data_IF_554755573135
#
_entry.id   IF_554755573135
#
_cell.length_a   1.000
_cell.length_b   1.000
_cell.length_c   1.000
_cell.angle_alpha   90.00
_cell.angle_beta   90.00
_cell.angle_gamma   90.00
#
_symmetry.space_group_name_H-M   'P 1'
#
loop_
_entity.id
_entity.type
_entity.pdbx_description
1 polymer ?
#
# COMPACT_ATOMS: atom_id res chain seq x y z
N UNK A 1 -6.03 -23.56 -8.09
CA UNK A 1 -5.01 -24.82 -8.40
C UNK A 1 -4.02 -24.14 -9.33
N UNK A 2 -3.71 -23.55 -10.32
CA UNK A 2 -2.60 -23.75 -10.95
C UNK A 2 -1.23 -23.16 -10.21
N UNK A 3 -1.75 -21.64 -9.35
CA UNK A 3 -0.71 -20.85 -8.24
C UNK A 3 -0.08 -22.23 -7.29
N UNK A 4 -0.96 -23.51 -6.92
CA UNK A 4 -0.74 -24.30 -5.85
C UNK A 4 0.31 -25.10 -6.45
N UNK A 5 -0.16 -25.92 -7.50
CA UNK A 5 1.16 -26.62 -8.50
C UNK A 5 1.88 -25.68 -8.45
N UNK A 6 2.38 -24.54 -9.25
CA UNK A 6 3.57 -23.91 -9.05
C UNK A 6 4.46 -23.73 -7.85
N UNK A 7 3.74 -23.56 -6.76
CA UNK A 7 4.03 -23.27 -5.10
C UNK A 7 4.47 -24.88 -4.85
N UNK A 8 4.42 -25.68 -5.44
CA UNK A 8 4.58 -27.52 -5.07
C UNK A 8 5.93 -27.77 -6.01
N UNK A 9 5.62 -26.81 -6.92
CA UNK A 9 7.20 -27.33 -7.81
C UNK A 9 7.77 -26.35 -7.19
N UNK A 10 8.06 -24.85 -7.08
CA UNK A 10 8.73 -23.76 -6.88
C UNK A 10 9.59 -23.86 -5.57
N UNK A 11 8.51 -23.92 -4.15
CA UNK A 11 8.48 -24.00 -3.14
C UNK A 11 8.57 -22.49 -2.60
N UNK A 12 8.98 -22.15 -1.49
CA UNK A 12 8.94 -20.47 -0.90
C UNK A 12 10.30 -20.21 -1.25
N UNK A 13 11.85 -20.80 -1.25
CA UNK A 13 13.04 -19.74 -1.88
C UNK A 13 13.12 -20.16 -2.91
N UNK A 14 13.93 -19.39 -3.57
CA UNK A 14 14.89 -19.40 -4.56
C UNK A 14 16.02 -20.53 -4.76
N UNK A 15 15.84 -20.71 -5.41
CA UNK A 15 17.09 -22.27 -5.52
C UNK A 15 18.22 -22.08 -6.39
N UNK A 16 19.20 -22.35 -6.02
CA UNK A 16 20.40 -22.28 -7.08
C UNK A 16 20.25 -22.94 -8.37
N UNK A 17 20.52 -21.91 -9.77
CA UNK A 17 20.26 -22.63 -10.78
C UNK A 17 19.09 -22.22 -11.44
N UNK A 18 17.81 -21.65 -10.57
CA UNK A 18 16.88 -21.75 -11.15
C UNK A 18 16.75 -20.03 -12.35
N UNK A 19 16.16 -20.27 -13.15
CA UNK A 19 15.94 -19.36 -13.94
C UNK A 19 15.11 -18.39 -13.40
N UNK A 20 15.09 -17.04 -14.48
CA UNK A 20 14.20 -16.08 -13.95
C UNK A 20 13.11 -15.86 -14.46
N UNK A 21 12.51 -16.70 -14.93
CA UNK A 21 11.18 -17.28 -15.29
C UNK A 21 10.43 -17.82 -14.05
N UNK A 22 11.36 -19.17 -13.86
CA UNK A 22 11.31 -19.73 -12.41
C UNK A 22 10.15 -18.22 -11.58
N UNK A 23 11.65 -17.58 -11.05
CA UNK A 23 11.22 -16.95 -9.81
C UNK A 23 10.20 -15.94 -10.34
N UNK A 24 9.88 -15.33 -11.64
CA UNK A 24 8.48 -14.41 -11.43
C UNK A 24 7.24 -15.07 -11.61
N UNK A 25 7.94 -16.86 -11.86
CA UNK A 25 6.19 -17.73 -11.91
C UNK A 25 6.26 -17.88 -9.78
N UNK A 26 7.56 -18.02 -9.58
CA UNK A 26 6.91 -17.89 -7.80
C UNK A 26 6.14 -16.74 -7.17
N UNK A 27 6.98 -15.93 -7.56
CA UNK A 27 7.20 -14.40 -6.79
C UNK A 27 4.98 -14.27 -7.32
N UNK A 28 4.60 -14.42 -8.41
CA UNK A 28 3.92 -14.35 -8.67
C UNK A 28 2.77 -15.35 -7.87
N UNK A 29 2.71 -17.04 -8.10
CA UNK A 29 1.78 -17.50 -7.17
C UNK A 29 2.14 -17.40 -5.93
N UNK A 30 3.00 -17.14 -5.07
CA UNK A 30 3.11 -17.01 -4.08
C UNK A 30 1.92 -15.54 -3.62
N UNK A 31 2.22 -14.18 -4.10
CA UNK A 31 1.57 -13.38 -4.10
C UNK A 31 0.00 -13.45 -4.05
N UNK A 32 -0.66 -14.34 -4.71
CA UNK A 32 -2.42 -14.94 -5.03
C UNK A 32 -2.23 -15.66 -4.06
N UNK A 33 -1.61 -16.61 -3.74
CA UNK A 33 -1.62 -17.51 -2.52
C UNK A 33 -1.89 -17.03 -1.25
N UNK A 34 -0.75 -16.01 -0.73
CA UNK A 34 -0.52 -15.07 0.41
C UNK A 34 -2.35 -14.47 0.77
N UNK A 35 -2.75 -13.63 -0.80
CA UNK A 35 -3.64 -12.84 -0.59
C UNK A 35 -5.21 -13.97 -0.40
N UNK A 36 -4.66 -14.97 -1.29
CA UNK A 36 -6.29 -16.16 -0.86
C UNK A 36 -6.23 -17.21 0.56
N UNK A 37 -5.30 -16.04 1.13
CA UNK A 37 -4.38 -17.30 2.74
C UNK A 37 -4.49 -18.68 2.45
N UNK A 38 -4.11 -19.43 1.77
CA UNK A 38 -3.52 -20.44 1.57
C UNK A 38 -2.73 -20.81 2.42
N UNK A 39 -2.73 -21.98 3.12
CA UNK A 39 -2.21 -22.25 4.46
C UNK A 39 -0.96 -22.75 3.98
N UNK A 40 -0.42 -23.57 3.08
CA UNK A 40 1.04 -23.93 3.34
C UNK A 40 1.89 -22.60 2.63
N UNK A 41 1.33 -21.97 2.22
CA UNK A 41 1.96 -20.56 1.45
C UNK A 41 2.33 -19.16 2.85
N UNK A 42 1.19 -19.03 3.67
CA UNK A 42 1.03 -18.49 5.05
C UNK A 42 2.13 -18.94 5.73
N UNK A 43 1.81 -20.50 6.12
CA UNK A 43 3.18 -20.87 7.01
C UNK A 43 4.34 -21.27 6.40
N UNK A 44 4.72 -21.04 5.18
CA UNK A 44 6.21 -20.70 4.70
C UNK A 44 6.93 -19.39 5.05
N UNK A 45 5.64 -18.67 5.05
CA UNK A 45 5.78 -17.15 4.85
C UNK A 45 5.71 -16.37 6.14
N UNK A 46 5.20 -17.30 7.57
CA UNK A 46 5.51 -16.82 8.57
C UNK A 46 6.72 -17.75 9.50
N UNK A 47 7.07 -19.14 8.52
CA UNK A 47 8.75 -19.21 9.24
C UNK A 47 9.85 -18.45 8.79
N UNK A 48 9.77 -17.85 7.78
CA UNK A 48 10.71 -17.13 6.94
C UNK A 48 10.86 -15.74 7.83
N UNK A 49 9.53 -14.70 8.08
CA UNK A 49 9.37 -13.76 9.25
C UNK A 49 10.14 -14.37 10.36
N UNK A 50 10.00 -15.23 11.33
CA UNK A 50 10.19 -15.73 12.83
C UNK A 50 11.80 -15.95 12.30
N UNK A 51 12.36 -16.49 11.76
CA UNK A 51 13.83 -16.50 11.40
C UNK A 51 14.90 -15.61 11.35
N UNK A 52 13.97 -14.30 10.88
CA UNK A 52 14.22 -12.93 10.52
C UNK A 52 14.00 -11.69 11.10
N UNK A 53 13.21 -12.58 12.09
CA UNK A 53 12.40 -11.19 12.96
C UNK A 53 13.35 -10.44 13.76
N UNK A 54 14.32 -10.31 14.30
CA UNK A 54 15.47 -9.62 14.72
C UNK A 54 15.99 -8.63 13.73
N UNK A 55 15.69 -8.38 12.22
CA UNK A 55 16.48 -7.81 11.39
C UNK A 55 15.67 -8.07 10.05
N UNK A 56 14.05 -8.14 10.08
CA UNK A 56 13.14 -7.84 8.94
C UNK A 56 13.84 -7.75 7.53
N UNK A 57 14.95 -6.66 7.60
CA UNK A 57 15.37 -6.46 6.54
C UNK A 57 16.38 -7.04 5.71
N UNK A 58 16.96 -7.91 6.50
CA UNK A 58 17.57 -9.57 5.82
C UNK A 58 16.46 -10.36 5.06
N UNK A 59 15.30 -10.46 5.26
CA UNK A 59 14.74 -11.26 4.45
C UNK A 59 15.26 -10.97 2.86
N UNK A 60 15.15 -12.10 2.18
CA UNK A 60 15.38 -12.29 1.15
C UNK A 60 14.72 -11.06 0.28
N UNK A 61 15.26 -9.83 -0.71
CA UNK A 61 14.21 -9.05 -1.24
C UNK A 61 13.02 -9.16 -2.63
N UNK A 62 13.57 -10.43 -2.99
CA UNK A 62 12.45 -10.70 -3.86
C UNK A 62 10.96 -11.44 -3.28
N UNK A 63 10.83 -11.60 -1.57
CA UNK A 63 10.04 -12.48 -1.55
C UNK A 63 9.73 -11.40 0.48
N UNK A 64 10.38 -10.41 0.56
CA UNK A 64 10.27 -9.76 1.84
C UNK A 64 9.15 -9.09 1.57
N UNK A 65 8.59 -8.15 1.08
CA UNK A 65 7.00 -8.03 0.34
C UNK A 65 5.79 -8.60 1.03
N UNK A 66 5.86 -9.45 0.72
CA UNK A 66 4.82 -10.65 0.74
C UNK A 66 4.90 -11.66 1.92
N UNK A 67 6.76 -11.69 2.92
CA UNK A 67 6.28 -12.21 4.14
C UNK A 67 5.93 -11.06 4.90
N UNK A 68 6.24 -9.70 4.83
CA UNK A 68 5.66 -8.59 5.87
C UNK A 68 3.94 -8.47 5.81
N UNK A 69 3.68 -8.50 4.60
CA UNK A 69 2.18 -8.61 4.14
C UNK A 69 1.75 -9.73 5.12
N UNK A 70 2.36 -11.07 4.81
CA UNK A 70 1.39 -12.30 5.83
C UNK A 70 1.87 -11.90 6.95
N UNK A 71 2.97 -11.48 7.61
CA UNK A 71 2.88 -11.35 9.15
C UNK A 71 1.57 -10.08 9.59
N UNK A 72 1.31 -9.20 8.55
CA UNK A 72 0.60 -7.92 8.98
C UNK A 72 -0.91 -8.84 9.08
N UNK A 73 -1.44 -9.51 7.91
CA UNK A 73 -2.31 -10.20 7.92
C UNK A 73 -2.81 -11.32 8.88
N UNK A 74 -1.84 -11.52 9.52
CA UNK A 74 -2.00 -12.79 10.64
C UNK A 74 -2.30 -12.15 11.98
N UNK A 75 -0.89 -11.71 12.52
CA UNK A 75 -1.08 -10.54 13.84
C UNK A 75 -1.64 -9.41 13.99
N UNK A 76 -1.67 -8.82 12.90
CA UNK A 76 -2.64 -7.19 12.87
C UNK A 76 -2.53 -6.55 14.48
N UNK A 77 -1.19 -6.14 14.84
CA UNK A 77 -1.20 -5.56 16.26
C UNK A 77 -0.52 -4.19 15.96
N UNK A 78 -1.03 -3.34 17.16
CA UNK A 78 -0.50 -1.71 16.45
C UNK A 78 1.13 -2.18 17.03
N UNK A 79 1.81 -3.09 17.90
CA UNK A 79 3.03 -2.43 18.25
C UNK A 79 3.74 -3.28 16.76
N UNK A 80 3.10 -4.48 15.80
CA UNK A 80 3.67 -4.59 14.35
C UNK A 80 3.54 -3.59 13.29
N UNK A 81 2.72 -2.85 13.88
CA UNK A 81 2.52 -1.07 12.69
C UNK A 81 3.69 -0.64 13.39
N UNK A 82 4.22 -0.24 14.53
CA UNK A 82 5.02 0.48 14.92
C UNK A 82 6.47 0.21 14.56
N UNK A 83 6.48 -1.01 14.64
CA UNK A 83 8.03 -1.66 14.20
C UNK A 83 8.02 -1.81 12.81
N UNK A 84 6.92 -1.38 11.77
CA UNK A 84 7.13 -1.40 10.42
C UNK A 84 7.53 -0.23 10.35
N UNK A 85 6.88 0.96 10.72
CA UNK A 85 6.81 2.26 10.73
C UNK A 85 8.38 3.07 11.09
N UNK A 86 9.01 2.31 12.14
CA UNK A 86 10.19 2.12 12.61
C UNK A 86 11.00 2.26 11.65
N UNK A 87 11.10 0.89 11.33
CA UNK A 87 11.50 0.15 10.17
C UNK A 87 11.92 1.05 8.82
N UNK A 88 10.51 1.71 8.45
CA UNK A 88 10.51 2.77 7.26
C UNK A 88 11.51 3.63 7.58
N UNK A 89 11.49 4.78 8.99
CA UNK A 89 11.81 5.81 9.01
C UNK A 89 13.11 4.96 8.96
N UNK A 90 14.02 4.25 9.53
CA UNK A 90 15.47 4.06 9.92
C UNK A 90 16.42 3.66 8.52
N UNK A 91 15.60 2.65 7.78
CA UNK A 91 16.32 2.43 6.61
C UNK A 91 16.59 2.87 5.17
N UNK A 92 17.54 2.79 4.74
CA UNK A 92 18.23 3.48 3.81
C UNK A 92 17.56 2.70 2.22
N UNK A 93 17.11 1.58 2.27
CA UNK A 93 16.82 1.23 1.04
C UNK A 93 14.96 1.38 0.83
N UNK A 94 15.33 2.11 -0.37
CA UNK A 94 14.13 2.38 -0.95
C UNK A 94 12.88 1.54 -1.32
N UNK A 95 13.63 0.59 -1.70
CA UNK A 95 12.42 -0.65 -2.34
C UNK A 95 11.88 -1.52 -0.74
N UNK A 96 12.44 -1.46 0.02
CA UNK A 96 11.95 -1.65 1.27
C UNK A 96 11.34 -0.81 2.22
N UNK A 97 11.41 0.38 2.05
CA UNK A 97 10.13 1.47 2.53
C UNK A 97 9.06 1.37 1.61
N UNK A 98 9.11 0.58 0.82
CA UNK A 98 7.64 0.93 -0.38
C UNK A 98 7.14 -0.70 0.00
N UNK A 99 8.10 -1.69 0.30
CA UNK A 99 7.38 -3.33 0.57
C UNK A 99 7.04 -2.59 2.68
N UNK A 100 7.10 -1.99 3.19
CA UNK A 100 6.75 -2.12 4.50
C UNK A 100 5.71 -0.72 4.35
N UNK A 101 5.66 0.45 3.58
CA UNK A 101 3.69 1.00 3.38
C UNK A 101 2.89 0.25 2.96
N UNK A 102 3.41 -0.93 1.82
CA UNK A 102 2.56 -1.90 1.13
C UNK A 102 1.80 -3.11 2.59
N UNK A 103 2.82 -3.18 2.85
CA UNK A 103 2.65 -4.37 4.07
C UNK A 103 1.68 -3.95 5.20
N UNK A 104 2.28 -2.71 5.58
CA UNK A 104 0.94 -1.48 7.05
C UNK A 104 -0.40 -1.41 6.46
N UNK A 105 -0.15 -1.18 4.83
CA UNK A 105 -1.56 -1.00 4.37
C UNK A 105 -3.09 -2.28 4.56
N UNK A 106 -1.86 -3.15 4.75
CA UNK A 106 -2.94 -4.16 4.83
C UNK A 106 -3.61 -4.80 6.66
N UNK A 107 -3.32 -4.45 7.08
CA UNK A 107 -3.71 -4.40 8.83
C UNK A 107 -5.28 -3.83 8.50
N UNK A 108 -6.03 -4.14 9.68
CA UNK A 108 -7.64 -4.35 9.76
C UNK A 108 -8.15 -3.89 11.54
N UNK A 109 -7.36 -3.38 12.05
CA UNK A 109 -7.39 -2.89 13.40
C UNK A 109 -7.27 -0.98 13.23
N UNK A 110 -8.20 -0.49 13.94
CA UNK A 110 -8.51 0.97 14.09
C UNK A 110 -7.34 1.66 14.66
N UNK A 111 -7.27 1.05 15.93
CA UNK A 111 -5.72 1.99 16.24
C UNK A 111 -4.83 2.30 15.54
N UNK A 112 -4.15 1.07 15.00
CA UNK A 112 -2.79 0.86 13.92
C UNK A 112 -3.40 1.82 13.13
N UNK A 113 -3.90 1.67 11.99
CA UNK A 113 -4.71 2.77 11.28
C UNK A 113 -4.92 4.40 11.69
N UNK A 114 -4.90 4.66 12.86
CA UNK A 114 -5.14 6.03 13.48
C UNK A 114 -3.28 6.28 13.79
N UNK A 115 -2.82 5.78 14.59
CA UNK A 115 -1.43 5.72 14.72
C UNK A 115 -0.59 6.30 12.81
N UNK A 116 -0.45 5.89 12.38
CA UNK A 116 -0.30 5.86 10.78
C UNK A 116 -0.38 6.93 10.23
N UNK A 117 -2.07 6.92 10.52
CA UNK A 117 -3.08 8.64 10.06
C UNK A 117 -1.93 9.83 10.46
N UNK A 118 -2.02 9.63 11.78
CA UNK A 118 -1.32 10.72 12.63
C UNK A 118 0.48 10.98 12.39
N UNK A 119 0.77 9.67 11.95
CA UNK A 119 2.54 10.05 11.61
C UNK A 119 2.57 10.53 10.20
N UNK A 120 1.73 10.83 9.06
CA UNK A 120 1.60 11.03 7.98
C UNK A 120 1.81 12.49 7.76
N UNK A 121 1.69 13.37 8.82
CA UNK A 121 2.51 14.95 9.04
C UNK A 121 3.57 15.21 9.15
N UNK A 122 3.53 13.87 10.10
CA UNK A 122 5.63 14.46 10.36
C UNK A 122 6.47 14.13 9.41
N UNK A 123 6.99 15.07 9.02
CA UNK A 123 8.31 14.80 7.65
C UNK A 123 9.68 14.30 8.07
N UNK A 124 9.57 14.23 8.92
CA UNK A 124 10.88 12.92 10.11
C UNK A 124 10.50 11.78 9.97
N UNK A 125 8.66 11.08 9.83
CA UNK A 125 8.56 9.85 10.04
C UNK A 125 8.23 9.89 8.28
N UNK A 126 7.43 10.63 7.54
CA UNK A 126 7.47 10.09 6.30
C UNK A 126 7.68 11.83 5.30
N UNK A 127 8.23 11.72 4.60
CA UNK A 127 8.68 12.80 3.53
C UNK A 127 7.74 12.88 2.46
N UNK A 128 7.51 14.23 1.98
CA UNK A 128 6.31 14.65 1.47
C UNK A 128 6.31 13.90 0.31
N UNK A 129 7.23 13.91 -0.47
CA UNK A 129 7.11 13.31 -1.65
C UNK A 129 7.01 11.66 -1.73
N UNK A 130 6.78 10.99 -0.34
CA UNK A 130 6.67 9.31 -0.34
C UNK A 130 4.80 9.51 0.31
N UNK A 131 4.59 10.64 0.46
CA UNK A 131 2.88 10.39 1.01
C UNK A 131 2.07 10.22 0.21
N UNK A 132 2.24 10.12 -1.28
CA UNK A 132 1.66 9.39 -1.83
C UNK A 132 1.38 7.99 -2.07
N UNK A 133 2.10 7.58 -1.43
CA UNK A 133 2.23 5.83 -1.47
C UNK A 133 1.69 5.63 -0.52
N UNK A 134 1.81 6.18 0.67
CA UNK A 134 0.99 5.62 1.68
C UNK A 134 -0.59 6.01 1.76
N UNK A 135 -0.94 7.14 0.85
CA UNK A 135 -2.47 7.44 0.43
C UNK A 135 -2.68 6.42 -0.29
N UNK A 136 -2.17 5.80 -1.64
CA UNK A 136 -2.41 4.76 -2.66
C UNK A 136 -3.01 3.44 -1.72
N UNK A 137 -1.36 2.99 -0.82
CA UNK A 137 -1.78 2.01 -0.57
C UNK A 137 -3.31 1.67 0.60
N UNK A 138 -3.43 2.43 1.27
CA UNK A 138 -4.05 2.29 2.39
C UNK A 138 -5.39 2.28 1.73
N UNK A 139 -5.93 3.84 0.72
CA UNK A 139 -7.10 4.20 -0.06
C UNK A 139 -7.08 2.88 -1.20
N UNK A 140 -6.74 2.05 -1.63
CA UNK A 140 -6.94 0.75 -2.11
C UNK A 140 -7.81 0.08 -1.22
N UNK A 141 -7.33 -0.30 -0.09
CA UNK A 141 -7.93 -1.36 1.27
C UNK A 141 -9.42 -0.71 1.56
N UNK A 142 -10.23 -2.63 1.38
CA UNK A 142 -11.68 -1.66 1.75
C UNK A 142 -11.41 -1.28 3.33
N UNK A 143 -10.95 -1.93 4.24
CA UNK A 143 -11.12 -1.35 5.33
C UNK A 143 -10.41 0.21 5.49
N UNK A 144 -9.55 0.33 5.39
CA UNK A 144 -9.02 2.02 5.25
C UNK A 144 -9.33 3.05 4.19
N UNK A 145 -10.22 2.35 3.32
CA UNK A 145 -10.81 3.39 2.17
C UNK A 145 -11.39 4.71 2.75
N UNK A 146 -12.47 4.30 4.03
CA UNK A 146 -13.31 5.34 3.69
C UNK A 146 -12.70 6.60 5.31
N UNK A 147 -11.93 6.36 5.87
CA UNK A 147 -11.01 6.84 6.95
C UNK A 147 -10.06 7.51 6.14
N UNK A 148 -9.41 6.95 4.96
CA UNK A 148 -8.77 7.57 4.60
C UNK A 148 -8.87 8.79 3.30
N UNK A 149 -9.74 8.54 2.69
CA UNK A 149 -10.38 9.40 2.03
C UNK A 149 -11.04 10.20 2.55
N UNK A 150 -11.41 10.33 4.09
CA UNK A 150 -12.02 11.72 4.84
C UNK A 150 -10.97 12.38 5.53
N UNK A 151 -9.93 11.52 5.53
CA UNK A 151 -8.11 11.87 6.67
C UNK A 151 -7.67 13.23 5.55
N UNK A 152 -7.90 12.71 3.65
CA UNK A 152 -7.61 13.49 2.46
C UNK A 152 -8.13 14.97 2.74
N UNK A 153 -9.19 14.50 2.59
CA UNK A 153 -10.72 15.51 2.55
C UNK A 153 -10.33 16.50 3.36
N UNK A 154 -10.10 16.25 5.07
CA UNK A 154 -10.02 16.89 6.12
C UNK A 154 -8.36 17.54 5.85
N UNK A 155 -7.85 17.28 5.66
CA UNK A 155 -6.45 17.79 5.55
C UNK A 155 -5.87 18.40 4.05
N UNK A 156 -6.50 18.76 3.20
CA UNK A 156 -6.60 18.88 1.82
C UNK A 156 -5.63 20.23 1.48
N UNK A 157 -5.71 21.26 2.48
CA UNK A 157 -4.91 22.40 2.65
C UNK A 157 -3.73 22.23 2.79
N UNK A 158 -3.39 21.26 4.12
CA UNK A 158 -2.08 21.15 4.61
C UNK A 158 -1.49 20.02 3.37
N UNK A 159 -1.97 19.31 2.62
CA UNK A 159 -1.88 18.67 1.32
C UNK A 159 -1.41 19.49 -0.12
N UNK A 160 -2.08 20.57 0.19
CA UNK A 160 -1.75 21.72 -0.97
C UNK A 160 -0.68 22.69 -0.94
N UNK A 161 -0.21 22.92 0.88
CA UNK A 161 1.08 23.69 1.08
C UNK A 161 1.99 22.60 1.37
N UNK A 162 2.06 21.26 1.61
CA UNK A 162 3.44 20.69 1.41
C UNK A 162 3.73 20.10 0.42
N UNK A 163 3.17 19.99 -0.41
CA UNK A 163 2.90 19.20 -2.56
C UNK A 163 2.78 20.30 -3.34
N UNK A 164 2.47 21.17 -2.83
CA UNK A 164 1.98 22.63 -3.89
C UNK A 164 3.62 22.87 -4.85
N UNK A 165 3.22 22.30 -6.12
CA UNK A 165 4.42 22.39 -6.95
C UNK A 165 5.12 21.39 -7.12
N UNK A 166 5.31 20.57 -6.42
CA UNK A 166 5.16 18.52 -6.18
C UNK A 166 4.63 18.25 -7.43
N UNK A 167 5.02 17.37 -8.33
CA UNK A 167 4.39 15.98 -9.42
C UNK A 167 3.51 15.60 -8.57
N UNK A 168 4.03 14.80 -7.20
CA UNK A 168 3.24 14.38 -6.31
C UNK A 168 1.92 14.77 -6.00
N UNK A 169 1.47 15.84 -6.24
CA UNK A 169 0.42 16.66 -5.80
C UNK A 169 -0.60 15.93 -6.82
N UNK A 170 -1.01 15.60 -7.76
CA UNK A 170 -1.85 15.22 -8.86
C UNK A 170 -1.98 13.88 -8.66
N UNK A 171 -1.09 13.12 -8.09
CA UNK A 171 -1.27 11.67 -7.39
C UNK A 171 -2.88 11.61 -6.27
N UNK A 172 -2.92 13.06 -5.61
CA UNK A 172 -3.86 12.61 -4.62
C UNK A 172 -5.47 13.01 -5.10
N UNK A 173 -6.13 13.20 -6.64
CA UNK A 173 -6.44 13.93 -7.31
C UNK A 173 -6.94 11.97 -8.18
N UNK A 174 -5.57 11.39 -8.42
CA UNK A 174 -5.62 10.77 -9.64
C UNK A 174 -5.79 9.58 -9.16
N UNK A 175 -5.27 9.42 -7.84
CA UNK A 175 -5.42 7.88 -7.26
C UNK A 175 -6.87 7.34 -6.75
N UNK A 176 -7.77 7.79 -6.04
CA UNK A 176 -9.15 8.18 -6.08
C UNK A 176 -9.14 7.67 -7.65
N UNK A 177 -9.64 8.51 -8.08
CA UNK A 177 -10.16 8.43 -9.68
C UNK A 177 -9.80 7.12 -10.15
N UNK A 178 -8.58 6.65 -9.66
CA UNK A 178 -7.98 4.93 -9.99
C UNK A 178 -8.99 4.24 -9.30
N UNK A 179 -9.27 4.18 -8.36
CA UNK A 179 -9.79 3.35 -7.01
C UNK A 179 -11.41 3.08 -6.90
N UNK A 180 -11.68 4.38 -7.03
CA UNK A 180 -13.40 4.20 -6.99
C UNK A 180 -14.08 3.72 -7.98
N UNK A 181 -14.95 3.17 -7.60
CA UNK A 181 -16.13 1.96 -8.55
C UNK A 181 -17.40 2.13 -8.59
N UNK A 182 -18.10 3.37 -7.65
CA UNK A 182 -19.23 2.84 -7.05
C UNK A 182 -19.99 4.38 -7.41
N UNK A 183 -21.14 5.21 -7.70
CA UNK A 183 -21.90 5.96 -7.68
C UNK A 183 -21.44 7.15 -6.59
N UNK A 184 -21.72 5.99 -5.25
CA UNK A 184 -21.75 7.22 -4.08
C UNK A 184 -20.40 7.79 -4.05
N UNK A 185 -18.61 6.87 -4.43
CA UNK A 185 -17.87 7.44 -4.70
C UNK A 185 -17.52 8.30 -5.54
N UNK A 186 -18.51 8.18 -6.93
CA UNK A 186 -18.18 9.31 -7.91
C UNK A 186 -19.12 10.32 -7.17
N UNK A 187 -19.85 10.44 -6.39
CA UNK A 187 -20.52 12.04 -5.74
C UNK A 187 -19.82 12.14 -4.96
N UNK A 188 -19.43 11.80 -4.16
CA UNK A 188 -18.26 11.73 -3.45
C UNK A 188 -17.03 12.63 -4.16
N UNK A 189 -16.68 11.87 -4.93
CA UNK A 189 -15.27 12.78 -5.67
C UNK A 189 -15.69 14.15 -6.02
N UNK A 190 -16.99 14.24 -7.19
CA UNK A 190 -17.78 15.14 -7.61
C UNK A 190 -17.35 16.34 -6.58
N UNK A 191 -18.30 16.19 -5.37
CA UNK A 191 -18.80 16.97 -4.53
C UNK A 191 -17.53 17.19 -3.88
N UNK A 192 -15.92 16.97 -3.41
CA UNK A 192 -15.13 17.47 -2.55
C UNK A 192 -14.09 18.22 -3.90
N UNK A 193 -13.80 17.76 -5.13
CA UNK A 193 -12.97 17.61 -6.18
C UNK A 193 -13.58 18.59 -7.58
N UNK A 194 -14.55 18.93 -7.44
CA UNK A 194 -15.48 19.93 -8.61
C UNK A 194 -14.97 21.35 -8.32
N UNK A 195 -15.41 21.80 -6.81
CA UNK A 195 -15.20 23.21 -6.28
C UNK A 195 -13.63 23.72 -7.02
N UNK A 196 -12.60 22.83 -6.92
CA UNK A 196 -11.16 23.07 -6.99
C UNK A 196 -10.87 23.36 -8.19
N UNK A 197 -11.56 22.70 -9.43
CA UNK A 197 -11.26 22.99 -10.72
C UNK A 197 -11.34 24.49 -11.19
N UNK A 198 -11.36 25.41 -10.04
CA UNK A 198 -10.49 27.00 -10.12
C UNK A 198 -9.04 27.27 -10.46
N UNK A 199 -8.23 25.82 -9.88
CA UNK A 199 -7.10 25.84 -9.90
C UNK A 199 -6.65 25.17 -11.26
N UNK A 200 -6.16 26.00 -12.34
CA UNK A 200 -5.78 25.40 -13.20
C UNK A 200 -5.00 23.96 -13.60
N UNK A 201 -3.70 24.22 -12.46
CA UNK A 201 -2.88 22.88 -12.37
C UNK A 201 -4.10 21.78 -11.67
N UNK A 202 -4.79 21.71 -11.22
CA UNK A 202 -6.06 20.67 -10.88
C UNK A 202 -6.79 20.20 -12.19
N UNK A 203 -7.55 21.27 -12.59
CA UNK A 203 -8.94 21.02 -13.97
C UNK A 203 -8.64 19.53 -13.97
N UNK A 204 -7.88 20.02 -15.24
CA UNK A 204 -7.86 18.89 -16.12
C UNK A 204 -7.55 17.49 -15.50
N UNK A 205 -6.90 17.35 -14.96
CA UNK A 205 -7.12 15.81 -13.79
C UNK A 205 -7.90 15.53 -13.08
N UNK A 206 -8.87 16.64 -12.18
CA UNK A 206 -10.16 16.58 -12.18
C UNK A 206 -11.29 16.05 -12.93
N UNK A 207 -11.11 16.81 -14.00
CA UNK A 207 -12.71 16.51 -15.13
C UNK A 207 -12.34 14.97 -15.24
N UNK A 208 -11.15 14.47 -15.89
CA UNK A 208 -10.81 13.49 -16.03
C UNK A 208 -10.85 11.96 -15.01
N UNK A 209 -10.69 12.60 -13.99
CA UNK A 209 -11.14 11.67 -12.77
C UNK A 209 -12.66 11.20 -12.51
N UNK A 210 -13.55 12.57 -12.45
CA UNK A 210 -15.00 12.34 -12.88
C UNK A 210 -15.15 11.43 -13.90
N UNK A 211 -15.22 11.95 -15.40
CA UNK A 211 -14.71 10.69 -16.41
C UNK A 211 -14.62 9.35 -16.28
N UNK A 212 -13.52 9.33 -15.63
CA UNK A 212 -13.17 7.54 -15.00
C UNK A 212 -13.65 6.92 -14.21
N UNK A 213 -14.41 7.54 -12.97
CA UNK A 213 -15.43 6.67 -12.02
C UNK A 213 -16.53 6.75 -13.10
N UNK A 214 -17.07 7.65 -13.71
CA UNK A 214 -18.40 7.63 -14.39
C UNK A 214 -18.38 6.63 -15.32
N UNK A 215 -17.29 6.37 -16.00
CA UNK A 215 -17.04 4.99 -16.81
C UNK A 215 -17.19 3.84 -16.16
N UNK A 216 -17.01 3.74 -15.34
CA UNK A 216 -17.21 2.16 -14.28
C UNK A 216 -18.25 1.91 -13.42
N UNK A 217 -19.13 2.93 -13.07
CA UNK A 217 -20.29 3.28 -12.08
C UNK A 217 -21.67 2.88 -13.65
#
# INVERSE_FOLDING_TARGET
>A
RQFQNDFERLGFDAKDGESDEDEMVRQTALSYLIQADYQPAVLAAASVFQAHKENIESIPASVRGLVLINQMKQEDSLTLVEDYVNAYVTTNDSNFRRQLTQAVSYLKNQEGLDYVLGQLKDKHVVKPQDLYLWYMNFLSKSFAQETVWNWAKDNWDWIKAALGGDMSFDSFVNIPAGIFKTQERLDQYIAFFEPQTSDKALERNILMGIKTIAARV
#
